data_IF_232707969836
#
_entry.id   IF_232707969836
#
_cell.length_a   1.000
_cell.length_b   1.000
_cell.length_c   1.000
_cell.angle_alpha   90.00
_cell.angle_beta   90.00
_cell.angle_gamma   90.00
#
_symmetry.space_group_name_H-M   'P 1'
#
loop_
_entity.id
_entity.type
_entity.pdbx_description
1 polymer ?
#
# COMPACT_ATOMS: atom_id res chain seq x y z
N UNK A 1 16.78 -5.74 -9.97
CA UNK A 1 15.84 -3.93 -9.88
C UNK A 1 15.32 -3.97 -11.22
N UNK A 2 13.92 -4.55 -10.51
CA UNK A 2 12.24 -4.25 -11.74
C UNK A 2 11.58 -3.32 -11.16
N UNK A 3 11.80 -2.07 -11.24
CA UNK A 3 10.65 -0.70 -11.03
C UNK A 3 9.90 -0.76 -12.15
N UNK A 4 9.52 -1.82 -12.32
CA UNK A 4 8.24 -2.24 -13.30
C UNK A 4 7.43 -0.74 -12.98
N UNK A 5 7.05 0.82 -13.33
CA UNK A 5 6.00 1.27 -13.83
C UNK A 5 5.31 1.23 -14.67
N UNK A 6 3.85 0.49 -13.60
CA UNK A 6 2.84 0.11 -14.90
C UNK A 6 2.13 1.13 -15.34
N UNK A 7 2.51 1.68 -15.94
CA UNK A 7 2.14 2.78 -17.12
C UNK A 7 0.61 1.98 -18.13
N UNK A 8 -0.44 2.80 -17.69
CA UNK A 8 -1.66 3.34 -18.08
C UNK A 8 -2.51 2.30 -17.79
N UNK A 9 -3.71 1.85 -17.03
CA UNK A 9 -4.86 1.20 -16.64
C UNK A 9 -5.41 1.06 -17.50
N UNK A 10 -5.48 -0.66 -17.89
CA UNK A 10 -6.43 -1.10 -18.45
C UNK A 10 -7.90 -0.96 -17.44
N UNK A 11 -9.27 -0.41 -17.32
CA UNK A 11 -10.33 -0.82 -16.72
C UNK A 11 -10.47 -2.16 -16.25
N UNK A 12 -10.04 -2.44 -15.65
CA UNK A 12 -10.40 -4.11 -15.10
C UNK A 12 -11.97 -4.06 -14.22
N UNK A 13 -12.73 -4.70 -14.96
CA UNK A 13 -14.04 -5.15 -14.77
C UNK A 13 -14.07 -5.75 -13.55
N UNK A 14 -14.60 -5.52 -12.29
CA UNK A 14 -14.55 -6.29 -11.04
C UNK A 14 -16.33 -6.71 -10.89
N UNK A 15 -16.38 -7.98 -10.93
CA UNK A 15 -17.96 -8.82 -10.63
C UNK A 15 -18.07 -9.02 -9.46
N UNK A 16 -19.08 -8.03 -8.50
CA UNK A 16 -19.01 -8.25 -7.21
C UNK A 16 -20.94 -9.27 -7.16
N UNK A 17 -20.75 -10.03 -6.22
CA UNK A 17 -22.08 -10.89 -5.53
C UNK A 17 -22.33 -10.65 -4.19
N UNK A 18 -23.21 -9.51 -4.09
CA UNK A 18 -23.98 -9.99 -2.78
C UNK A 18 -25.08 -9.65 -3.05
N UNK A 19 -25.09 -10.09 -1.01
CA UNK A 19 -26.96 -9.92 -0.74
C UNK A 19 -27.84 -8.59 -0.57
N UNK A 20 -28.84 -8.77 -0.89
CA UNK A 20 -29.79 -7.73 -1.02
C UNK A 20 -30.00 -7.01 0.19
N UNK A 21 -29.59 -7.23 1.18
CA UNK A 21 -29.53 -6.65 2.82
C UNK A 21 -28.17 -6.10 2.65
N UNK A 22 -26.80 -6.65 2.37
CA UNK A 22 -25.54 -5.80 2.12
C UNK A 22 -26.33 -5.02 0.69
N UNK A 23 -25.99 -4.89 -0.43
CA UNK A 23 -26.38 -3.99 -0.95
C UNK A 23 -27.06 -2.42 -0.78
N UNK A 24 -28.68 -3.31 0.12
CA UNK A 24 -29.10 -1.60 0.94
C UNK A 24 -28.40 -0.85 2.08
N UNK A 25 -27.55 -2.05 2.72
CA UNK A 25 -26.44 -1.19 3.50
C UNK A 25 -25.78 -0.12 3.10
N UNK A 26 -24.74 -0.33 2.09
CA UNK A 26 -23.79 0.22 0.91
C UNK A 26 -24.86 1.47 -0.01
N UNK A 27 -25.53 1.16 -0.44
CA UNK A 27 -26.51 1.91 -1.10
C UNK A 27 -27.19 3.75 -0.18
N UNK A 28 -27.45 2.62 1.13
CA UNK A 28 -27.55 4.00 2.21
C UNK A 28 -26.18 4.68 2.76
N UNK A 29 -24.85 3.90 2.47
CA UNK A 29 -23.91 4.45 2.77
C UNK A 29 -23.05 5.54 2.06
N UNK A 30 -23.62 5.09 0.87
CA UNK A 30 -23.30 6.03 -0.21
C UNK A 30 -24.14 7.12 -0.88
N UNK A 31 -25.27 7.02 -0.01
CA UNK A 31 -26.62 8.20 -0.36
C UNK A 31 -25.94 9.44 0.73
N UNK A 32 -25.35 8.95 2.23
CA UNK A 32 -25.00 9.77 3.18
C UNK A 32 -24.22 10.51 2.56
N UNK A 33 -22.93 10.13 1.69
CA UNK A 33 -21.66 10.46 1.53
C UNK A 33 -21.99 10.97 0.32
N UNK A 34 -23.00 11.12 -0.45
CA UNK A 34 -23.57 11.86 -1.82
C UNK A 34 -22.11 11.51 -2.98
N UNK A 35 -21.96 9.73 -3.04
CA UNK A 35 -21.03 8.97 -3.76
C UNK A 35 -21.74 8.35 -4.67
N UNK A 36 -21.45 7.97 -5.67
CA UNK A 36 -22.41 6.47 -6.13
C UNK A 36 -21.79 5.21 -5.95
N UNK A 37 -22.58 4.44 -5.74
CA UNK A 37 -22.74 3.59 -4.92
C UNK A 37 -20.90 2.37 -5.51
N UNK A 38 -20.44 2.36 -6.65
CA UNK A 38 -19.44 2.10 -7.33
C UNK A 38 -18.59 2.72 -6.58
N UNK A 39 -18.23 3.86 -6.57
CA UNK A 39 -17.14 5.29 -6.14
C UNK A 39 -16.90 4.31 -5.18
N UNK A 40 -18.09 4.90 -4.15
CA UNK A 40 -18.12 4.32 -2.66
C UNK A 40 -17.21 2.90 -2.38
N UNK A 41 -17.90 1.73 -2.83
CA UNK A 41 -17.14 0.53 -2.67
C UNK A 41 -15.59 0.52 -3.13
N UNK A 42 -15.45 1.32 -4.16
CA UNK A 42 -13.70 1.35 -4.72
C UNK A 42 -13.25 1.78 -3.74
N UNK A 43 -13.30 3.19 -3.14
CA UNK A 43 -12.52 3.68 -2.37
C UNK A 43 -12.65 3.10 -0.78
N UNK A 44 -13.48 2.54 -0.45
CA UNK A 44 -13.41 2.01 0.56
C UNK A 44 -13.03 0.37 0.71
N UNK A 45 -12.99 -0.21 -0.07
CA UNK A 45 -11.84 -1.52 -0.79
C UNK A 45 -10.57 -1.15 -0.68
N UNK A 46 -10.16 0.04 -1.66
CA UNK A 46 -8.99 0.92 -1.49
C UNK A 46 -7.96 0.96 -0.10
N UNK A 47 -9.31 1.78 0.76
CA UNK A 47 -9.03 2.02 1.91
C UNK A 47 -8.27 1.07 2.88
N UNK A 48 -9.30 -0.03 2.52
CA UNK A 48 -9.34 -1.40 3.42
C UNK A 48 -7.82 -2.39 2.99
N UNK A 49 -7.97 -2.00 1.89
CA UNK A 49 -6.73 -2.56 0.96
C UNK A 49 -5.26 -2.65 1.18
N UNK A 50 -5.55 -0.73 1.72
CA UNK A 50 -4.12 0.37 2.41
C UNK A 50 -3.60 -0.08 3.68
N UNK A 51 -5.08 -0.29 4.49
CA UNK A 51 -4.20 -0.47 5.68
C UNK A 51 -3.91 -2.09 6.13
N UNK A 52 -4.71 -3.42 5.15
CA UNK A 52 -4.39 -4.57 5.45
C UNK A 52 -2.66 -4.35 5.28
N UNK A 53 -2.29 -3.49 4.12
CA UNK A 53 -0.69 -3.91 3.69
C UNK A 53 -0.14 -2.97 4.82
N UNK A 54 -0.51 -1.88 5.04
CA UNK A 54 0.19 -0.95 6.33
C UNK A 54 0.11 -2.05 7.73
N UNK A 55 -0.84 -2.77 8.39
CA UNK A 55 -0.94 -3.42 9.28
C UNK A 55 0.07 -4.75 9.13
N UNK A 56 0.60 -4.66 8.04
CA UNK A 56 1.61 -6.06 7.45
C UNK A 56 2.83 -5.79 8.26
N UNK A 57 2.34 -6.62 9.79
CA UNK A 57 4.00 -6.60 10.52
C UNK A 57 4.80 -7.77 10.44
N UNK A 58 4.48 -8.67 10.08
CA UNK A 58 5.18 -10.16 9.20
C UNK A 58 5.62 -10.22 7.98
N UNK A 59 6.84 -9.98 7.49
CA UNK A 59 7.45 -10.45 6.19
C UNK A 59 7.47 -11.90 6.18
N UNK A 60 7.32 -12.24 5.36
CA UNK A 60 7.54 -14.33 5.61
C UNK A 60 8.50 -14.49 4.36
N UNK A 61 9.99 -15.11 4.52
CA UNK A 61 10.85 -14.86 3.79
C UNK A 61 10.69 -16.92 3.30
N UNK A 62 11.35 -17.25 2.18
CA UNK A 62 11.56 -18.58 1.71
C UNK A 62 12.97 -17.99 2.51
N UNK A 63 13.56 -19.49 2.17
CA UNK A 63 15.03 -19.27 3.08
C UNK A 63 16.28 -18.67 2.45
N UNK A 64 16.24 -18.77 1.05
CA UNK A 64 17.20 -17.35 0.08
C UNK A 64 16.83 -16.64 0.47
N UNK A 65 15.46 -15.58 0.67
CA UNK A 65 15.39 -14.80 0.82
C UNK A 65 15.80 -14.39 2.55
N UNK A 66 15.79 -15.23 3.35
CA UNK A 66 16.34 -14.88 4.30
C UNK A 66 17.50 -15.05 4.35
N UNK A 67 18.21 -15.43 3.62
CA UNK A 67 19.77 -15.54 3.50
C UNK A 67 20.24 -13.80 3.15
N UNK A 68 19.48 -13.53 1.79
CA UNK A 68 20.10 -12.01 1.19
C UNK A 68 19.86 -11.21 2.11
N UNK A 69 18.78 -11.22 3.03
CA UNK A 69 18.15 -10.40 4.25
C UNK A 69 19.26 -10.18 5.32
N UNK A 70 19.57 -11.17 5.55
CA UNK A 70 20.96 -11.44 6.91
C UNK A 70 21.95 -11.44 6.03
N UNK A 71 22.23 -11.24 4.83
CA UNK A 71 23.90 -10.65 4.15
C UNK A 71 23.72 -9.30 4.18
N UNK A 72 22.81 -8.40 3.73
CA UNK A 72 22.66 -7.30 3.37
C UNK A 72 22.45 -6.21 4.68
N UNK A 73 22.17 -6.88 6.35
CA UNK A 73 22.11 -6.44 7.25
C UNK A 73 23.64 -6.43 7.93
N UNK A 74 24.62 -7.45 7.64
CA UNK A 74 25.69 -8.07 8.50
C UNK A 74 26.60 -7.50 7.67
N UNK A 75 26.27 -7.12 6.21
CA UNK A 75 27.11 -5.63 5.35
C UNK A 75 27.38 -4.60 5.85
N UNK A 76 29.08 -4.32 6.08
CA UNK A 76 29.33 -2.87 6.09
C UNK A 76 28.25 -1.59 5.42
N UNK A 77 28.34 -0.56 6.38
CA UNK A 77 27.35 0.39 5.54
C UNK A 77 28.43 1.25 4.44
N UNK A 78 28.03 0.84 3.49
CA UNK A 78 28.64 1.63 1.87
C UNK A 78 28.78 3.13 2.59
N UNK A 79 30.06 3.65 2.30
CA UNK A 79 30.15 5.25 2.37
C UNK A 79 29.33 5.67 1.12
N UNK A 80 27.89 6.12 1.23
CA UNK A 80 26.95 6.59 0.19
C UNK A 80 26.93 8.41 0.65
N UNK A 81 27.09 9.37 -0.63
CA UNK A 81 27.21 11.17 -0.38
C UNK A 81 25.77 11.34 -0.29
N UNK A 82 24.95 10.37 -1.02
CA UNK A 82 23.10 10.58 -0.78
C UNK A 82 22.39 10.14 0.29
N UNK A 83 23.27 8.99 1.14
CA UNK A 83 23.15 9.17 3.13
C UNK A 83 23.84 10.15 3.47
N UNK A 84 24.87 10.10 3.48
CA UNK A 84 25.63 11.27 4.67
C UNK A 84 24.97 12.82 4.07
N UNK A 85 24.45 13.24 2.75
CA UNK A 85 23.65 14.24 2.51
C UNK A 85 22.01 14.37 3.17
N UNK A 86 21.18 13.47 3.21
CA UNK A 86 20.16 13.02 3.98
C UNK A 86 20.31 12.88 5.63
N UNK A 87 21.54 12.99 6.09
CA UNK A 87 21.65 12.70 7.56
C UNK A 87 22.37 14.34 7.86
N UNK A 88 22.78 14.94 7.25
CA UNK A 88 22.99 16.11 7.49
C UNK A 88 22.23 17.21 7.11
N UNK A 89 20.54 16.66 6.64
CA UNK A 89 19.73 17.90 6.26
C UNK A 89 18.83 18.19 7.46
N UNK A 90 19.26 18.98 8.03
CA UNK A 90 18.13 20.08 9.09
C UNK A 90 16.30 19.30 9.23
N UNK A 91 16.32 18.55 9.71
CA UNK A 91 14.99 17.71 10.58
C UNK A 91 13.80 19.01 10.60
N UNK A 92 12.63 19.10 9.34
CA UNK A 92 11.74 20.25 9.62
C UNK A 92 10.49 19.98 10.46
N UNK A 93 11.01 19.00 11.64
CA UNK A 93 10.18 19.03 12.95
C UNK A 93 11.28 19.90 14.19
N UNK A 94 12.42 20.23 13.66
CA UNK A 94 12.97 21.03 14.70
C UNK A 94 12.76 22.47 14.01
N UNK A 95 11.70 23.44 14.72
CA UNK A 95 11.90 24.89 14.68
C UNK A 95 12.44 25.26 15.64
#
# INVERSE_FOLDING_TARGET
>A
MLYKGCLMKSDVQLNLRAKESQRALIDAAAEILHKSRTDFILETACQAAEKVILDRRVFNFNDEQYEEFINLLDAPVADDPVIEKLLARKPQWDV
#
